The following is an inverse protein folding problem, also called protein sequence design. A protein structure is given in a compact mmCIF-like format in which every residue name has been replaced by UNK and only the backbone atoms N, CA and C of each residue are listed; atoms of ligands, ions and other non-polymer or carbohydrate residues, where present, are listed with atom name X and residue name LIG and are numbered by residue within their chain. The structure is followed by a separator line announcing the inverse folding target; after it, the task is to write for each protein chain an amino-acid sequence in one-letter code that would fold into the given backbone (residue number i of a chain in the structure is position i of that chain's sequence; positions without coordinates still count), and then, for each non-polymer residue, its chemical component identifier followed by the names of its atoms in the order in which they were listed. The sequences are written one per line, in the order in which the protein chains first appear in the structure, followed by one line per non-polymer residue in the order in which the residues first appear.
data_IF_861055571943
#
_entry.id   IF_861055571943
#
_cell.length_a   1.000
_cell.length_b   1.000
_cell.length_c   1.000
_cell.angle_alpha   90.00
_cell.angle_beta   90.00
_cell.angle_gamma   90.00
#
_symmetry.space_group_name_H-M   'P 1'
#
loop_
_entity.id
_entity.type
_entity.pdbx_description
1 polymer ?
#
# COMPACT_ATOMS: atom_id res chain seq x y z
N UNK A 1 -6.03 16.17 27.01
CA UNK A 1 -5.22 14.53 26.41
C UNK A 1 -4.38 15.26 25.41
N UNK A 2 -2.93 15.87 26.24
CA UNK A 2 -1.38 15.69 25.65
C UNK A 2 -1.14 14.64 24.82
N UNK A 3 -0.93 14.48 24.38
CA UNK A 3 0.17 13.40 23.31
C UNK A 3 1.15 13.66 23.64
N UNK A 4 2.26 12.55 23.99
CA UNK A 4 3.76 12.61 24.32
C UNK A 4 4.23 12.80 22.88
N UNK A 5 5.11 14.12 22.42
CA UNK A 5 5.74 13.76 20.98
C UNK A 5 6.76 13.16 20.72
N UNK A 6 7.48 12.60 21.48
CA UNK A 6 8.31 11.44 21.02
C UNK A 6 7.20 10.30 20.76
N UNK A 7 6.42 9.83 21.30
CA UNK A 7 5.13 8.65 21.04
C UNK A 7 4.76 9.32 19.46
N UNK A 8 4.81 10.37 19.62
CA UNK A 8 4.21 10.52 17.63
C UNK A 8 4.90 10.67 16.91
N UNK A 9 6.34 10.74 17.44
CA UNK A 9 7.34 10.75 16.39
C UNK A 9 7.98 9.18 15.72
N UNK A 10 7.86 8.82 16.99
CA UNK A 10 7.86 6.83 16.80
C UNK A 10 6.54 6.62 15.73
N UNK A 11 5.87 6.96 15.94
CA UNK A 11 4.02 6.92 14.90
C UNK A 11 4.34 6.73 13.40
N UNK A 12 4.82 8.33 13.27
CA UNK A 12 5.41 8.76 11.87
C UNK A 12 6.28 7.69 11.37
N UNK A 13 7.42 7.78 11.96
CA UNK A 13 8.18 6.87 11.06
C UNK A 13 7.88 5.38 11.06
N UNK A 14 6.68 4.84 11.95
CA UNK A 14 6.30 3.99 11.78
C UNK A 14 5.61 3.23 10.31
N UNK A 15 4.53 4.55 10.28
CA UNK A 15 3.87 4.34 9.24
C UNK A 15 4.37 4.85 7.85
N UNK A 16 5.48 5.54 7.95
CA UNK A 16 6.34 6.14 6.55
C UNK A 16 7.30 4.72 6.47
N UNK A 17 7.75 3.75 7.39
CA UNK A 17 8.23 2.26 7.17
C UNK A 17 6.94 1.38 6.58
N UNK A 18 6.14 1.39 6.90
CA UNK A 18 4.94 0.66 5.99
C UNK A 18 4.28 1.16 5.11
N UNK A 19 4.70 1.90 5.04
CA UNK A 19 4.21 2.46 3.35
C UNK A 19 5.33 2.12 2.18
N UNK A 20 6.55 2.28 2.85
CA UNK A 20 7.87 1.76 2.02
C UNK A 20 7.67 0.37 1.39
N UNK A 21 7.32 -0.47 2.95
CA UNK A 21 7.14 -1.51 2.71
C UNK A 21 6.20 -2.42 1.46
N UNK A 22 5.04 -1.04 1.60
CA UNK A 22 3.96 -1.73 0.73
C UNK A 22 4.14 -1.02 -0.79
N UNK A 23 4.96 -0.11 -1.47
CA UNK A 23 5.54 -0.02 -1.81
C UNK A 23 6.41 -0.56 -3.14
N UNK A 24 7.36 -1.20 -1.91
CA UNK A 24 8.18 -2.47 -2.27
C UNK A 24 7.84 -3.57 -2.71
N UNK A 25 6.44 -4.11 -2.15
CA UNK A 25 5.62 -5.29 -2.42
C UNK A 25 4.66 -5.28 -3.74
N UNK A 26 4.19 -3.92 -4.12
CA UNK A 26 3.49 -3.45 -5.14
C UNK A 26 4.50 -3.37 -6.44
N UNK A 27 5.63 -3.31 -6.17
CA UNK A 27 6.77 -3.21 -7.02
C UNK A 27 7.47 -4.78 -7.53
N UNK A 28 7.51 -5.10 -6.85
CA UNK A 28 7.50 -6.75 -6.41
C UNK A 28 6.65 -7.86 -7.35
N UNK A 29 5.38 -7.27 -7.23
CA UNK A 29 4.47 -7.97 -7.75
C UNK A 29 3.78 -7.18 -9.25
N UNK A 30 4.25 -6.14 -9.61
CA UNK A 30 4.39 -5.66 -10.69
C UNK A 30 5.60 -6.35 -11.84
N UNK A 31 6.59 -6.58 -11.00
CA UNK A 31 8.21 -7.52 -11.21
C UNK A 31 7.35 -9.36 -11.72
N UNK A 32 6.73 -9.62 -10.97
CA UNK A 32 6.01 -10.96 -10.91
C UNK A 32 4.73 -11.17 -12.39
N UNK A 33 4.62 -10.15 -12.58
CA UNK A 33 3.77 -10.11 -13.32
C UNK A 33 4.27 -9.79 -15.06
N UNK A 34 5.28 -8.84 -14.84
CA UNK A 34 5.81 -9.11 -15.87
C UNK A 34 7.12 -10.58 -16.26
N UNK A 35 7.43 -10.99 -15.38
CA UNK A 35 7.81 -12.51 -15.84
C UNK A 35 6.66 -13.48 -16.42
N UNK A 36 5.77 -13.48 -14.75
CA UNK A 36 4.39 -14.34 -15.51
C UNK A 36 3.87 -14.47 -17.01
N UNK A 37 3.62 -13.60 -17.69
CA UNK A 37 3.20 -12.61 -18.68
C UNK A 37 3.97 -13.30 -19.54
N UNK A 38 5.40 -13.24 -19.28
CA UNK A 38 6.44 -14.20 -20.45
C UNK A 38 6.50 -15.41 -20.24
N UNK A 39 6.75 -16.12 -18.92
CA UNK A 39 6.80 -17.60 -18.89
C UNK A 39 5.27 -17.74 -19.78
N UNK A 40 4.15 -17.41 -18.86
CA UNK A 40 2.69 -17.99 -19.40
C UNK A 40 2.54 -17.63 -21.03
N UNK A 41 2.94 -16.72 -21.94
CA UNK A 41 2.88 -16.63 -23.48
C UNK A 41 1.77 -16.20 -23.64
N UNK A 42 1.09 -15.19 -23.05
CA UNK A 42 -0.07 -14.39 -22.73
C UNK A 42 0.06 -13.21 -23.29
N UNK A 43 -0.38 -12.86 -24.58
CA UNK A 43 -0.37 -11.90 -25.74
C UNK A 43 -1.58 -11.34 -25.73
N UNK A 44 -1.93 -10.45 -24.64
CA UNK A 44 -3.19 -9.85 -24.34
C UNK A 44 -2.26 -8.35 -23.61
N UNK A 45 -2.23 -7.35 -24.13
CA UNK A 45 -0.71 -6.59 -23.94
C UNK A 45 -1.66 -5.59 -22.74
N UNK A 46 -2.43 -4.71 -23.57
CA UNK A 46 -3.76 -3.94 -23.10
C UNK A 46 -4.23 -4.19 -21.25
N UNK A 47 -4.72 -5.16 -21.42
CA UNK A 47 -4.92 -5.57 -19.25
C UNK A 47 -3.30 -5.19 -18.74
N UNK A 48 -2.14 -5.96 -19.39
CA UNK A 48 -1.01 -5.93 -18.80
C UNK A 48 -0.62 -4.40 -18.70
N UNK A 49 -0.57 -3.57 -19.71
CA UNK A 49 -0.56 -2.02 -19.41
C UNK A 49 -1.39 -1.45 -18.53
N UNK A 50 -2.71 -1.54 -18.50
CA UNK A 50 -3.26 -1.23 -17.43
C UNK A 50 -2.84 -1.42 -16.12
N UNK A 51 -2.86 -2.63 -15.65
CA UNK A 51 -2.45 -3.06 -14.58
C UNK A 51 -0.82 -2.40 -13.98
N UNK A 52 0.34 -2.36 -14.84
CA UNK A 52 1.49 -1.27 -14.71
C UNK A 52 1.25 -0.71 -13.99
N UNK A 53 0.32 0.49 -15.46
CA UNK A 53 0.25 2.15 -15.12
C UNK A 53 -0.30 2.18 -13.48
N UNK A 54 -1.22 1.09 -13.16
CA UNK A 54 -2.00 0.99 -12.10
C UNK A 54 -1.07 0.84 -10.79
N UNK A 55 -0.57 -0.41 -10.80
CA UNK A 55 0.57 -0.05 -9.88
C UNK A 55 1.63 0.86 -9.79
N UNK A 56 1.98 1.91 -10.56
CA UNK A 56 2.92 2.47 -10.76
C UNK A 56 2.29 3.66 -10.19
N UNK A 57 0.83 4.04 -10.64
CA UNK A 57 0.75 5.44 -10.16
C UNK A 57 0.16 4.92 -8.23
N UNK A 58 0.31 3.70 -8.13
CA UNK A 58 -0.11 3.47 -6.74
C UNK A 58 0.84 3.74 -6.19
N UNK A 59 1.96 2.88 -6.29
CA UNK A 59 3.25 2.56 -5.60
C UNK A 59 3.75 4.16 -5.36
N UNK A 60 3.89 5.22 -7.11
CA UNK A 60 3.98 6.63 -6.71
C UNK A 60 3.29 7.26 -5.57
N UNK A 61 2.13 7.19 -5.70
CA UNK A 61 1.01 7.76 -4.77
C UNK A 61 1.52 7.32 -2.91
N UNK A 62 1.82 6.30 -2.70
CA UNK A 62 2.30 5.79 -2.03
C UNK A 62 3.95 6.56 -1.28
N UNK A 63 4.64 6.16 -2.17
CA UNK A 63 5.65 7.07 -1.76
C UNK A 63 5.92 8.14 -1.94
N UNK A 64 4.66 9.24 -2.25
CA UNK A 64 4.59 10.56 -1.90
C UNK A 64 4.13 10.76 -0.83
N UNK A 65 3.45 9.53 -0.18
CA UNK A 65 2.74 9.91 0.69
C UNK A 65 3.70 9.64 2.21
N UNK A 66 4.65 8.34 1.92
CA UNK A 66 5.54 8.44 2.95
C UNK A 66 6.67 9.16 3.05
N UNK A 67 7.14 10.55 1.83
CA UNK A 67 7.58 11.63 2.27
C UNK A 67 7.08 12.48 3.11
N UNK A 68 5.30 12.74 2.72
CA UNK A 68 4.53 13.20 3.25
C UNK A 68 5.08 13.18 4.78
N UNK A 69 4.49 12.48 5.30
CA UNK A 69 4.58 11.61 6.43
C UNK A 69 5.59 12.36 7.60
N UNK A 70 6.86 11.66 6.73
CA UNK A 70 8.50 12.53 7.00
C UNK A 70 8.60 14.08 7.31
N UNK A 71 7.99 14.66 6.24
CA UNK A 71 7.91 16.44 6.00
C UNK A 71 6.96 16.83 6.84
N UNK A 72 6.02 16.32 8.06
CA UNK A 72 5.00 16.81 8.36
C UNK A 72 3.92 17.33 7.79
N UNK A 73 3.43 16.93 6.27
CA UNK A 73 2.45 17.39 5.47
C UNK A 73 1.30 16.88 5.77
N UNK A 74 0.46 17.21 6.14
CA UNK A 74 -1.27 16.55 6.15
C UNK A 74 -1.63 15.98 4.46
N UNK A 75 -1.28 15.46 4.17
CA UNK A 75 -1.47 15.78 2.62
C UNK A 75 -1.27 14.03 2.38
N UNK A 76 -0.30 13.42 3.23
CA UNK A 76 -0.17 11.85 2.94
C UNK A 76 -1.17 11.04 3.65
N UNK A 77 -2.23 11.62 4.68
CA UNK A 77 -3.30 10.81 4.93
C UNK A 77 -4.22 10.16 4.47
N UNK A 78 -5.21 11.09 3.60
CA UNK A 78 -6.26 10.73 2.79
C UNK A 78 -5.79 9.81 1.96
N UNK A 79 -5.16 10.20 0.98
CA UNK A 79 -4.42 8.89 0.18
C UNK A 79 -4.01 7.73 0.83
N UNK A 80 -3.17 7.72 1.80
CA UNK A 80 -3.25 6.22 2.37
C UNK A 80 -4.13 5.28 3.23
N UNK A 81 -5.13 6.51 4.04
CA UNK A 81 -6.14 5.46 4.25
C UNK A 81 -7.11 5.33 2.96
N UNK A 82 -7.36 6.06 1.91
CA UNK A 82 -7.85 5.45 0.77
C UNK A 82 -7.31 4.19 -0.34
N UNK A 83 -5.94 3.83 -0.10
CA UNK A 83 -5.44 3.04 -1.28
C UNK A 83 -5.78 1.61 -0.06
N UNK A 84 -5.24 1.74 1.29
CA UNK A 84 -5.29 0.58 2.41
C UNK A 84 -6.51 0.01 2.59
N UNK A 85 -8.23 1.13 2.61
CA UNK A 85 -9.14 0.69 2.22
C UNK A 85 -9.49 -0.33 0.80
N UNK A 86 -8.49 0.27 -0.17
CA UNK A 86 -8.76 -0.36 -1.95
C UNK A 86 -8.18 -2.02 -1.55
N UNK A 87 -6.94 -1.91 -0.90
CA UNK A 87 -6.38 -3.36 -0.68
C UNK A 87 -7.66 -4.19 0.36
N UNK A 88 -8.14 -3.53 1.04
CA UNK A 88 -8.96 -4.31 1.97
C UNK A 88 -10.25 -5.09 0.44
N UNK A 89 -10.42 -4.19 0.16
CA UNK A 89 -11.78 -4.32 -0.81
C UNK A 89 -11.01 -5.68 -2.03
N UNK A 90 -10.01 -5.26 -2.61
CA UNK A 90 -8.96 -6.68 -3.43
C UNK A 90 -9.09 -7.70 -3.10
N UNK A 91 -8.61 -7.55 -0.99
CA UNK A 91 -8.41 -8.96 -0.69
C UNK A 91 -9.92 -9.54 -0.15
N UNK A 92 -11.05 -9.08 -0.40
CA UNK A 92 -12.50 -9.81 -0.78
C UNK A 92 -12.28 -10.66 -1.30
N UNK A 93 -11.91 -10.12 -2.89
CA UNK A 93 -12.35 -10.84 -4.00
C UNK A 93 -11.27 -11.87 -4.11
N UNK A 94 -9.96 -11.73 -3.34
CA UNK A 94 -8.92 -12.86 -3.27
C UNK A 94 -9.90 -14.11 -2.26
N UNK A 95 -10.21 -14.31 -1.51
CA UNK A 95 -10.82 -14.71 -0.15
C UNK A 95 -11.62 -15.65 -1.13
N UNK A 96 -12.56 -14.77 -2.01
CA UNK A 96 -13.71 -15.66 -2.75
C UNK A 96 -13.38 -16.49 -3.68
N UNK A 97 -12.09 -15.74 -4.45
CA UNK A 97 -11.07 -17.07 -5.66
C UNK A 97 -10.35 -17.76 -4.47
N UNK A 98 -10.56 -18.29 -3.26
CA UNK A 98 -9.50 -18.89 -2.80
C UNK A 98 -7.98 -18.53 -2.98
N UNK A 99 -7.59 -17.28 -2.62
CA UNK A 99 -6.68 -16.98 -2.56
C UNK A 99 -5.99 -16.63 -1.18
N UNK A 100 -6.42 -17.31 -0.12
CA UNK A 100 -6.02 -17.17 1.17
C UNK A 100 -4.62 -16.73 1.61
N UNK A 101 -3.78 -17.57 0.84
CA UNK A 101 -2.68 -17.42 0.70
C UNK A 101 -1.82 -15.54 0.89
N UNK A 102 -2.97 -15.03 -0.50
CA UNK A 102 -2.16 -13.79 -0.88
C UNK A 102 -3.12 -12.51 0.41
N UNK A 103 -4.48 -13.25 0.39
CA UNK A 103 -5.71 -12.56 0.65
C UNK A 103 -5.23 -12.31 2.62
N UNK A 104 -5.16 -13.11 3.07
CA UNK A 104 -4.62 -13.05 4.66
C UNK A 104 -3.46 -11.91 4.90
N UNK A 105 -2.29 -12.10 4.26
CA UNK A 105 -1.11 -11.04 4.53
C UNK A 105 -1.47 -9.86 3.98
N UNK A 106 -2.42 -9.48 2.79
CA UNK A 106 -3.13 -7.87 2.40
C UNK A 106 -4.04 -7.36 3.90
N UNK A 107 -4.73 -8.31 4.05
CA UNK A 107 -5.69 -7.89 5.07
C UNK A 107 -4.96 -7.25 6.33
N UNK A 108 -3.72 -8.07 6.95
CA UNK A 108 -3.15 -8.14 7.97
C UNK A 108 -2.06 -6.62 7.69
N UNK A 109 -1.30 -6.55 6.94
CA UNK A 109 -0.78 -5.17 6.33
C UNK A 109 -1.80 -4.01 6.05
N UNK A 110 -2.78 -4.06 5.32
CA UNK A 110 -3.51 -3.07 5.13
C UNK A 110 -4.25 -2.39 6.36
N UNK A 111 -4.99 -3.98 7.60
CA UNK A 111 -5.36 -2.96 8.37
C UNK A 111 -4.11 -2.59 9.79
N UNK A 112 -3.19 -2.80 9.59
CA UNK A 112 -2.01 -2.03 10.48
C UNK A 112 -1.81 -1.30 9.76
N UNK A 113 -1.42 -0.64 8.80
CA UNK A 113 -1.23 0.70 8.17
C UNK A 113 -2.36 1.86 8.37
N UNK A 114 -3.40 0.87 8.26
CA UNK A 114 -4.93 1.71 8.33
C UNK A 114 -5.19 2.46 9.73
N UNK A 115 -4.77 1.16 10.43
CA UNK A 115 -4.67 1.89 12.21
C UNK A 115 -3.79 3.21 12.42
N UNK A 116 -2.71 2.92 12.25
CA UNK A 116 -1.20 3.32 12.43
C UNK A 116 -1.42 4.91 11.41
N UNK A 117 -1.88 5.04 10.22
CA UNK A 117 -2.55 6.23 9.62
C UNK A 117 -3.74 7.25 10.15
N UNK A 118 -4.41 6.21 10.95
CA UNK A 118 -5.73 7.03 11.53
C UNK A 118 -5.34 7.65 13.14
N UNK A 119 -4.47 6.57 13.47
CA UNK A 119 -3.49 6.96 14.84
C UNK A 119 -2.67 7.98 15.09
N UNK A 120 -2.06 8.16 14.41
CA UNK A 120 -0.92 9.34 14.27
C UNK A 120 -0.76 10.32 13.39
N UNK A 121 -1.65 11.16 14.26
CA UNK A 121 -1.65 12.58 13.88
C UNK A 121 -0.65 13.38 13.48
N UNK A 122 -0.17 13.93 12.55
CA UNK A 122 1.08 15.01 12.12
C UNK A 122 0.66 16.36 12.49
N UNK A 123 1.17 16.65 14.23
CA UNK A 123 1.22 17.80 14.29
C UNK A 123 2.53 18.86 13.67
#
# INVERSE_FOLDING_TARGET
MTRDPAKQARGRTMVSALLYVEVMIIAALALWLIGLTVISGTHDPLPLIGVLLFALLGAGGLAVCARGYRNKKYFGRAPTVLANLIAIGVAKYQFDAGLWFTAIPIVILASATLYFALTTIPE
#
